data_IF_506178322582
#
_entry.id   IF_506178322582
#
_cell.length_a   1.000
_cell.length_b   1.000
_cell.length_c   1.000
_cell.angle_alpha   90.00
_cell.angle_beta   90.00
_cell.angle_gamma   90.00
#
_symmetry.space_group_name_H-M   'P 1'
#
loop_
_entity.id
_entity.type
_entity.pdbx_description
1 polymer ?
#
# COMPACT_ATOMS: atom_id res chain seq x y z
N UNK A 1 -6.11 9.71 -6.23
CA UNK A 1 -5.79 11.18 -6.59
C UNK A 1 -5.71 12.11 -5.83
N UNK A 2 -4.86 13.53 -5.94
CA UNK A 2 -4.56 14.08 -4.62
C UNK A 2 -4.38 15.59 -5.39
N UNK A 3 -6.04 16.79 -5.36
CA UNK A 3 -5.64 18.29 -5.92
C UNK A 3 -5.55 19.05 -4.79
N UNK A 4 -4.97 19.96 -5.32
CA UNK A 4 -4.51 21.59 -4.31
C UNK A 4 -4.94 22.70 -4.95
N UNK A 5 -6.17 23.55 -5.00
CA UNK A 5 -6.41 24.70 -5.46
C UNK A 5 -6.35 25.65 -5.04
N UNK A 6 -6.08 26.85 -5.38
CA UNK A 6 -6.34 28.25 -4.97
C UNK A 6 -7.40 28.76 -3.71
N UNK A 7 -7.64 29.08 -2.45
CA UNK A 7 -6.62 29.64 -2.28
C UNK A 7 -5.02 28.71 -1.17
N UNK A 8 -6.07 27.91 -0.98
CA UNK A 8 -4.32 26.50 -0.51
C UNK A 8 -3.73 26.78 -1.23
N UNK A 9 -3.39 26.66 -2.45
CA UNK A 9 -1.87 26.30 -3.43
C UNK A 9 -1.61 28.07 -3.50
N UNK A 10 -0.46 28.66 -3.01
CA UNK A 10 0.17 29.91 -3.01
C UNK A 10 0.55 29.71 -4.33
N UNK A 11 0.93 28.87 -5.37
CA UNK A 11 1.66 28.70 -6.61
C UNK A 11 0.77 28.33 -8.05
N UNK A 12 -0.55 28.56 -7.66
CA UNK A 12 -1.07 27.69 -8.62
C UNK A 12 -1.81 26.65 -8.31
N UNK A 13 -2.38 25.65 -9.50
CA UNK A 13 -2.98 24.52 -8.90
C UNK A 13 -1.84 23.54 -9.00
N UNK A 14 -2.19 22.09 -7.98
CA UNK A 14 -1.07 21.15 -8.29
C UNK A 14 -2.03 19.79 -8.00
N UNK A 15 -1.58 19.20 -9.27
CA UNK A 15 -2.43 17.91 -8.84
C UNK A 15 -1.11 16.55 -9.03
N UNK A 16 -1.49 15.88 -7.97
CA UNK A 16 -0.57 14.49 -8.00
C UNK A 16 -1.32 13.13 -7.74
N UNK A 17 -1.10 12.09 -8.98
CA UNK A 17 -1.70 10.80 -9.37
C UNK A 17 -0.83 10.09 -9.15
N UNK A 18 -0.98 9.27 -7.84
CA UNK A 18 -1.11 7.83 -7.06
C UNK A 18 -1.18 6.70 -8.38
N UNK A 19 -0.63 6.46 -9.04
CA UNK A 19 -1.02 5.17 -9.79
C UNK A 19 -1.19 3.95 -8.91
N UNK A 20 -2.22 3.10 -9.04
CA UNK A 20 -2.02 1.84 -8.11
C UNK A 20 -2.14 0.73 -9.40
N UNK A 21 -1.31 -0.72 -8.85
CA UNK A 21 -1.19 -1.53 -9.74
C UNK A 21 -2.94 -2.03 -9.98
N UNK A 22 -2.62 -2.37 -11.46
CA UNK A 22 -3.99 -3.03 -11.56
C UNK A 22 -4.29 -4.71 -10.97
N UNK A 23 -3.00 -5.37 -11.23
CA UNK A 23 -2.85 -6.23 -10.69
C UNK A 23 -2.44 -6.16 -9.26
N UNK A 24 -2.73 -6.30 -8.02
CA UNK A 24 -2.32 -6.41 -7.16
C UNK A 24 -1.19 -7.11 -6.48
N UNK A 25 -0.02 -6.72 -6.13
CA UNK A 25 1.00 -7.61 -5.03
C UNK A 25 0.39 -8.54 -4.12
N UNK A 26 0.95 -9.92 -5.06
CA UNK A 26 0.34 -11.10 -3.79
C UNK A 26 1.49 -11.18 -2.66
N UNK A 27 0.99 -11.97 -1.53
CA UNK A 27 1.75 -12.22 -0.67
C UNK A 27 3.33 -13.28 -0.98
N UNK A 28 3.41 -13.43 -1.96
CA UNK A 28 4.84 -14.40 -1.99
C UNK A 28 5.44 -13.17 -2.69
N UNK A 29 4.43 -12.07 -3.73
CA UNK A 29 5.43 -11.22 -4.12
C UNK A 29 6.28 -9.84 -2.93
N UNK A 30 5.34 -9.81 -2.37
CA UNK A 30 6.17 -9.33 -0.54
C UNK A 30 7.31 -9.85 -0.45
N UNK A 31 6.85 -11.26 -0.08
CA UNK A 31 8.78 -11.98 0.52
C UNK A 31 9.82 -12.03 -0.55
N UNK A 32 9.48 -11.95 -1.62
CA UNK A 32 10.72 -12.09 -3.23
C UNK A 32 11.02 -10.88 -3.11
N UNK A 33 10.30 -9.57 -2.97
CA UNK A 33 10.87 -8.35 -2.78
C UNK A 33 11.76 -8.00 -1.42
N UNK A 34 11.83 -8.88 -0.56
CA UNK A 34 11.91 -8.68 0.78
C UNK A 34 11.51 -7.34 1.79
N UNK A 35 10.06 -7.81 1.28
CA UNK A 35 9.29 -6.58 1.99
C UNK A 35 8.98 -7.21 3.59
N UNK A 36 8.92 -8.51 3.30
CA UNK A 36 8.36 -9.13 4.54
C UNK A 36 9.12 -10.40 4.74
N UNK A 37 9.73 -11.29 5.37
CA UNK A 37 10.38 -12.13 5.37
C UNK A 37 9.31 -13.67 5.54
N UNK A 38 9.67 -14.82 5.59
CA UNK A 38 8.80 -15.72 4.88
C UNK A 38 8.11 -16.34 6.29
N UNK A 39 8.71 -16.32 7.42
CA UNK A 39 8.17 -16.87 8.74
C UNK A 39 7.10 -15.79 9.20
N UNK A 40 7.13 -14.31 8.58
CA UNK A 40 5.85 -13.59 9.59
C UNK A 40 4.75 -13.65 8.48
N UNK A 41 5.03 -13.88 7.22
CA UNK A 41 3.88 -14.41 6.63
C UNK A 41 3.25 -15.64 7.10
N UNK A 42 3.64 -16.50 7.43
CA UNK A 42 3.47 -17.37 7.90
C UNK A 42 2.88 -17.34 9.20
N UNK A 43 3.62 -16.29 10.09
CA UNK A 43 2.80 -16.10 11.72
C UNK A 43 1.28 -15.41 10.99
N UNK A 44 1.63 -14.27 10.38
CA UNK A 44 0.28 -13.64 9.94
C UNK A 44 -1.24 -14.28 9.22
N UNK A 45 -0.61 -15.38 8.62
CA UNK A 45 -1.44 -16.30 8.01
C UNK A 45 -1.96 -16.94 9.51
N UNK A 46 -1.41 -17.66 10.46
CA UNK A 46 -2.14 -18.08 11.55
C UNK A 46 -2.71 -16.97 12.45
N UNK A 47 -2.26 -15.96 12.48
CA UNK A 47 -3.47 -14.68 12.95
C UNK A 47 -4.49 -14.41 12.91
N UNK A 48 -4.87 -14.06 11.34
CA UNK A 48 -5.83 -13.90 10.64
C UNK A 48 -6.65 -15.17 10.57
N UNK A 49 -6.12 -16.15 10.54
CA UNK A 49 -7.14 -17.65 10.55
C UNK A 49 -7.81 -17.60 12.10
N UNK A 50 -7.18 -17.45 13.26
CA UNK A 50 -7.78 -17.35 14.65
C UNK A 50 -8.18 -16.11 14.68
N UNK A 51 -8.36 -15.06 14.09
CA UNK A 51 -9.45 -14.07 13.69
C UNK A 51 -8.72 -13.08 14.69
N UNK A 52 -7.35 -12.86 15.05
CA UNK A 52 -6.89 -11.82 15.94
C UNK A 52 -6.63 -10.88 15.63
N UNK A 53 -7.68 -9.83 16.10
CA UNK A 53 -8.16 -8.32 15.48
C UNK A 53 -9.11 -7.38 16.79
#
# INVERSE_FOLDING_TARGET
MNAVIPPLSLVGPILTIRKFARIPITAQTLVDLGSIPQEALEFLKACVQAKLN
#
